data_IF_449215680274
#
_entry.id   IF_449215680274
#
_cell.length_a   1.000
_cell.length_b   1.000
_cell.length_c   1.000
_cell.angle_alpha   90.00
_cell.angle_beta   90.00
_cell.angle_gamma   90.00
#
_symmetry.space_group_name_H-M   'P 1'
#
loop_
_entity.id
_entity.type
_entity.pdbx_description
1 polymer ?
#
# COMPACT_ATOMS: atom_id res chain seq x y z
N UNK A 1 -6.96 1.79 3.33
CA UNK A 1 -8.28 1.68 2.55
C UNK A 1 -8.74 2.77 1.61
N UNK A 2 -8.98 2.55 0.38
CA UNK A 2 -9.08 3.50 -0.37
C UNK A 2 -10.85 3.67 -0.38
N UNK A 3 -10.95 5.23 -0.44
CA UNK A 3 -12.40 5.55 -0.04
C UNK A 3 -13.28 5.60 -1.45
N UNK A 4 -14.28 4.57 -1.56
CA UNK A 4 -15.14 4.72 -2.69
C UNK A 4 -15.48 5.50 -3.18
N UNK A 5 -16.27 6.49 -4.37
CA UNK A 5 -16.84 7.23 -4.66
C UNK A 5 -18.24 7.35 -4.20
N UNK A 6 -18.84 6.07 -4.08
CA UNK A 6 -20.03 5.85 -3.27
C UNK A 6 -20.48 6.49 -1.54
N UNK A 7 -18.94 6.52 -1.15
CA UNK A 7 -19.11 6.58 0.57
C UNK A 7 -18.67 8.42 0.48
N UNK A 8 -18.16 8.83 -0.38
CA UNK A 8 -17.89 10.39 -0.58
C UNK A 8 -19.66 11.03 -1.00
N UNK A 9 -20.18 10.15 -1.64
CA UNK A 9 -21.56 10.70 -2.53
C UNK A 9 -22.24 10.48 -0.64
N UNK A 10 -22.22 9.47 -0.45
CA UNK A 10 -23.20 9.12 0.92
C UNK A 10 -22.80 10.39 2.30
N UNK A 11 -21.57 10.50 1.94
CA UNK A 11 -21.07 11.68 3.32
C UNK A 11 -21.77 12.95 2.80
N UNK A 12 -21.91 13.22 1.11
CA UNK A 12 -22.02 14.97 0.87
C UNK A 12 -23.38 14.41 1.09
N UNK A 13 -24.35 13.50 1.04
CA UNK A 13 -25.52 13.81 1.01
C UNK A 13 -26.15 13.35 2.88
N UNK A 14 -25.09 13.34 3.69
CA UNK A 14 -25.76 13.49 5.01
C UNK A 14 -25.15 14.74 5.29
N UNK A 15 -24.35 15.17 4.85
CA UNK A 15 -23.78 17.12 4.76
C UNK A 15 -25.11 17.85 3.94
N UNK A 16 -25.60 17.36 2.90
CA UNK A 16 -26.50 18.12 2.79
C UNK A 16 -28.15 18.15 3.68
N UNK A 17 -27.98 17.33 4.07
CA UNK A 17 -29.10 16.99 4.80
C UNK A 17 -28.82 17.37 6.00
N UNK A 18 -28.06 17.55 6.90
CA UNK A 18 -27.40 18.27 7.97
C UNK A 18 -27.40 20.37 7.56
N UNK A 19 -27.47 20.39 6.32
CA UNK A 19 -28.04 21.76 6.14
C UNK A 19 -28.82 22.37 5.20
N UNK A 20 -29.96 21.26 5.17
CA UNK A 20 -31.01 21.52 4.77
C UNK A 20 -31.15 21.91 3.32
N UNK A 21 -30.04 21.21 2.51
CA UNK A 21 -29.95 21.77 1.20
C UNK A 21 -30.85 20.63 0.45
N UNK A 22 -32.13 21.31 -0.04
CA UNK A 22 -33.30 20.78 -0.98
C UNK A 22 -32.49 20.30 -2.48
N UNK A 23 -32.88 19.13 -2.88
CA UNK A 23 -32.45 18.89 -4.19
C UNK A 23 -30.93 18.22 -5.13
N UNK A 24 -29.99 18.36 -3.44
CA UNK A 24 -28.68 17.94 -3.76
C UNK A 24 -28.68 16.45 -4.01
N UNK A 25 -28.56 16.01 -4.96
CA UNK A 25 -27.95 14.76 -5.26
C UNK A 25 -26.91 13.52 -5.48
N UNK A 26 -25.57 14.41 -5.22
CA UNK A 26 -24.72 14.15 -5.15
C UNK A 26 -24.68 13.62 -6.98
N UNK A 27 -24.77 13.68 -8.01
CA UNK A 27 -24.39 13.18 -9.18
C UNK A 27 -23.45 12.88 -9.58
N UNK A 28 -23.12 11.91 -10.08
CA UNK A 28 -21.30 11.48 -10.75
C UNK A 28 -20.58 12.86 -11.20
N UNK A 29 -21.66 13.84 -11.91
CA UNK A 29 -20.31 15.19 -12.21
C UNK A 29 -20.07 15.86 -11.12
N UNK A 30 -21.00 15.76 -10.28
CA UNK A 30 -20.58 16.43 -8.95
C UNK A 30 -19.23 15.48 -8.26
N UNK A 31 -19.11 14.47 -8.02
CA UNK A 31 -18.36 13.63 -7.22
C UNK A 31 -16.97 13.66 -8.21
N UNK A 32 -17.12 14.02 -9.69
CA UNK A 32 -16.04 14.17 -10.57
C UNK A 32 -15.38 15.68 -10.61
N UNK A 33 -16.34 16.62 -10.52
CA UNK A 33 -15.75 18.12 -10.01
C UNK A 33 -15.12 18.11 -9.05
N UNK A 34 -15.94 17.72 -8.01
CA UNK A 34 -15.72 17.74 -6.46
C UNK A 34 -14.03 17.20 -6.37
N UNK A 35 -13.67 15.85 -6.87
CA UNK A 35 -12.33 15.32 -6.78
C UNK A 35 -11.60 15.86 -7.42
N UNK A 36 -11.83 16.79 -8.43
CA UNK A 36 -10.86 17.71 -9.31
C UNK A 36 -10.39 19.13 -8.81
N UNK A 37 -11.34 19.49 -8.08
CA UNK A 37 -10.92 20.63 -7.26
C UNK A 37 -10.42 20.34 -6.13
N UNK A 38 -10.37 19.42 -5.65
CA UNK A 38 -9.79 18.70 -4.40
C UNK A 38 -8.17 18.27 -4.83
N UNK A 39 -7.69 17.88 -5.86
CA UNK A 39 -6.96 17.15 -6.47
C UNK A 39 -6.78 15.59 -5.61
N UNK A 40 -8.24 15.13 -5.51
CA UNK A 40 -8.49 13.83 -5.12
C UNK A 40 -8.29 12.92 -5.99
N UNK A 41 -7.53 12.25 -6.36
CA UNK A 41 -7.13 10.58 -7.09
C UNK A 41 -7.46 9.25 -7.41
N UNK A 42 -8.82 9.28 -8.16
CA UNK A 42 -8.82 7.77 -8.00
C UNK A 42 -8.07 7.10 -8.30
N UNK A 43 -7.78 6.24 -7.29
CA UNK A 43 -7.20 5.49 -7.00
C UNK A 43 -7.35 3.90 -7.58
N UNK A 44 -8.08 3.81 -9.06
CA UNK A 44 -8.51 2.60 -8.87
C UNK A 44 -7.15 1.47 -8.70
N UNK A 45 -7.74 0.55 -7.83
CA UNK A 45 -7.01 -0.64 -7.47
C UNK A 45 -7.24 -1.50 -8.44
N UNK A 46 -6.43 -1.57 -9.69
CA UNK A 46 -6.53 -2.58 -10.80
C UNK A 46 -5.37 -3.50 -9.93
N UNK A 47 -5.60 -4.80 -9.15
CA UNK A 47 -4.52 -5.16 -8.84
C UNK A 47 -4.68 -6.56 -8.42
N UNK A 48 -6.05 -7.06 -8.55
CA UNK A 48 -6.10 -8.61 -8.39
C UNK A 48 -7.18 -9.59 -9.05
N UNK A 49 -7.78 -8.75 -9.63
CA UNK A 49 -8.85 -10.05 -10.28
C UNK A 49 -9.04 -9.77 -11.31
N UNK A 50 -7.36 -9.54 -12.16
CA UNK A 50 -7.36 -9.63 -13.81
C UNK A 50 -7.17 -11.21 -13.86
N UNK A 51 -8.39 -11.68 -14.18
CA UNK A 51 -8.49 -12.98 -14.96
C UNK A 51 -7.85 -14.00 -14.96
N UNK A 52 -6.83 -14.50 -13.82
CA UNK A 52 -6.23 -15.65 -13.49
C UNK A 52 -6.91 -16.83 -13.33
N UNK A 53 -7.26 -17.54 -14.00
CA UNK A 53 -8.11 -18.51 -13.85
C UNK A 53 -7.78 -19.60 -12.66
N UNK A 54 -8.73 -20.10 -11.48
CA UNK A 54 -7.98 -20.22 -10.19
C UNK A 54 -7.71 -21.64 -10.08
N UNK A 55 -8.28 -22.54 -11.65
CA UNK A 55 -7.34 -23.80 -12.08
C UNK A 55 -6.14 -23.43 -12.57
N UNK A 56 -5.53 -22.67 -12.63
CA UNK A 56 -4.13 -22.32 -13.43
C UNK A 56 -3.11 -21.67 -12.70
N UNK A 57 -3.99 -21.23 -11.62
CA UNK A 57 -3.45 -20.70 -10.01
C UNK A 57 -3.21 -22.30 -9.33
N UNK A 58 -4.09 -23.18 -9.19
CA UNK A 58 -4.05 -24.09 -8.32
C UNK A 58 -2.86 -25.09 -8.66
N UNK A 59 -3.09 -25.21 -10.15
CA UNK A 59 -2.06 -26.18 -11.16
C UNK A 59 -0.28 -25.31 -10.87
N UNK A 60 -0.31 -24.45 -10.72
CA UNK A 60 0.71 -23.90 -10.51
C UNK A 60 1.47 -23.98 -8.77
N UNK A 61 0.34 -23.62 -8.29
CA UNK A 61 1.11 -23.40 -6.99
C UNK A 61 1.44 -25.62 -6.93
N UNK A 62 0.39 -26.45 -7.46
CA UNK A 62 0.67 -27.60 -7.26
C UNK A 62 1.95 -28.08 -7.70
N UNK A 63 2.13 -28.15 -9.13
CA UNK A 63 3.03 -28.72 -9.62
C UNK A 63 4.59 -27.82 -9.73
N UNK A 64 4.68 -26.10 -9.76
CA UNK A 64 5.63 -25.73 -10.03
C UNK A 64 6.58 -25.00 -8.90
N UNK A 65 5.75 -24.49 -7.98
CA UNK A 65 6.00 -24.27 -6.56
C UNK A 65 7.01 -25.28 -6.04
N UNK A 66 6.71 -26.43 -6.03
CA UNK A 66 7.49 -27.44 -5.24
C UNK A 66 9.16 -27.46 -5.53
N UNK A 67 9.29 -26.88 -7.25
CA UNK A 67 10.01 -27.23 -7.96
C UNK A 67 11.33 -25.71 -7.26
N UNK A 68 10.47 -25.09 -7.61
CA UNK A 68 10.91 -23.33 -7.25
C UNK A 68 12.09 -23.65 -5.44
N UNK A 69 10.84 -23.88 -4.98
CA UNK A 69 11.38 -24.12 -3.15
C UNK A 69 11.88 -25.39 -2.95
N UNK A 70 12.39 -26.39 -3.95
CA UNK A 70 13.30 -27.42 -3.02
C UNK A 70 14.39 -27.15 -2.75
N UNK A 71 15.30 -25.86 -3.44
CA UNK A 71 16.78 -25.46 -3.33
C UNK A 71 16.66 -25.03 -2.04
N UNK A 72 15.92 -24.09 -1.56
CA UNK A 72 15.73 -23.23 -0.56
C UNK A 72 15.14 -24.01 1.26
N UNK A 73 15.88 -23.16 1.93
CA UNK A 73 15.36 -23.81 3.64
C UNK A 73 14.09 -23.21 3.94
N UNK A 74 12.86 -23.95 4.75
CA UNK A 74 11.95 -23.35 5.13
C UNK A 74 12.58 -22.07 5.81
N UNK A 75 13.31 -21.75 6.34
CA UNK A 75 14.07 -20.59 7.27
C UNK A 75 14.07 -19.51 5.87
N UNK A 76 14.39 -19.87 4.74
CA UNK A 76 14.72 -18.88 3.82
C UNK A 76 13.69 -18.60 2.75
N UNK A 77 12.44 -19.00 3.74
CA UNK A 77 11.34 -18.77 2.28
C UNK A 77 10.30 -17.66 3.17
N UNK A 78 10.64 -16.49 2.44
CA UNK A 78 9.58 -15.34 3.30
C UNK A 78 8.47 -15.19 2.53
N UNK A 79 7.61 -14.37 2.82
CA UNK A 79 5.86 -13.94 2.32
C UNK A 79 6.74 -12.71 2.13
N UNK A 80 6.45 -12.03 0.42
CA UNK A 80 6.77 -10.91 0.24
C UNK A 80 5.72 -9.51 0.29
N UNK A 81 4.55 -10.06 0.94
CA UNK A 81 3.57 -9.44 0.56
C UNK A 81 3.95 -8.19 2.27
N UNK A 82 4.22 -8.71 3.31
CA UNK A 82 4.24 -7.80 4.30
C UNK A 82 5.84 -7.42 4.17
N UNK A 83 6.63 -7.74 3.50
CA UNK A 83 8.17 -6.94 3.50
C UNK A 83 8.20 -6.55 2.11
N UNK A 84 7.13 -6.12 1.32
CA UNK A 84 7.76 -5.15 0.43
C UNK A 84 7.63 -3.71 0.90
N UNK A 85 7.14 -3.72 2.05
CA UNK A 85 6.79 -2.33 2.96
C UNK A 85 8.19 -1.47 3.33
N UNK A 86 8.73 -2.91 3.84
CA UNK A 86 9.91 -2.56 4.64
C UNK A 86 10.97 -2.42 3.88
N UNK A 87 11.40 -3.06 2.60
CA UNK A 87 11.99 -2.62 1.82
C UNK A 87 12.66 -1.09 1.56
N UNK A 88 11.97 -0.59 1.30
CA UNK A 88 11.20 1.27 1.42
C UNK A 88 11.67 1.69 2.96
N UNK A 89 11.83 1.00 3.85
CA UNK A 89 11.93 1.64 4.97
C UNK A 89 13.29 1.42 5.15
N UNK A 90 14.22 0.98 5.19
CA UNK A 90 15.49 0.40 5.12
C UNK A 90 16.66 1.80 4.93
N UNK A 91 16.87 2.57 6.02
CA UNK A 91 17.60 3.30 5.57
C UNK A 91 19.20 2.97 4.59
N UNK A 92 19.00 4.20 3.43
CA UNK A 92 20.46 3.50 2.71
C UNK A 92 21.70 4.12 3.00
N UNK A 93 21.97 4.70 4.57
CA UNK A 93 23.28 5.36 4.87
C UNK A 93 24.00 4.29 5.55
N UNK A 94 24.61 3.50 5.50
CA UNK A 94 26.29 3.12 6.41
C UNK A 94 26.77 4.15 6.90
N UNK A 95 26.46 4.80 8.08
CA UNK A 95 27.51 5.74 8.85
C UNK A 95 27.96 4.98 9.90
N UNK A 96 29.47 4.15 9.22
CA UNK A 96 30.35 3.86 10.12
C UNK A 96 30.90 5.42 10.68
N UNK A 97 30.62 5.81 11.51
CA UNK A 97 31.55 6.27 12.90
C UNK A 97 32.79 5.85 13.11
N UNK A 98 33.77 6.31 12.20
CA UNK A 98 35.54 6.43 12.10
C UNK A 98 35.22 6.57 14.03
N UNK A 99 35.88 5.44 14.89
CA UNK A 99 36.39 5.99 15.76
C UNK A 99 37.31 6.72 16.41
N UNK A 100 37.19 8.51 16.78
CA UNK A 100 38.27 8.66 16.97
C UNK A 100 38.87 8.78 18.55
N UNK A 101 40.66 8.22 18.43
CA UNK A 101 41.29 7.52 19.33
C UNK A 101 41.01 9.20 20.27
N UNK A 102 40.64 8.34 21.76
CA UNK A 102 40.60 10.11 23.18
C UNK A 102 42.53 9.61 23.60
N UNK A 103 42.81 11.25 23.14
CA UNK A 103 43.84 11.31 23.48
C UNK A 103 44.03 11.48 25.25
N UNK A 104 44.12 10.34 25.90
CA UNK A 104 44.97 10.04 27.11
C UNK A 104 45.99 11.34 27.54
N UNK A 105 45.41 12.34 28.64
CA UNK A 105 46.45 12.95 29.02
C UNK A 105 46.33 12.24 30.89
N UNK A 106 47.62 12.59 31.34
CA UNK A 106 47.89 12.20 32.25
C UNK A 106 47.94 13.56 33.53
N UNK A 107 47.58 12.74 34.89
CA UNK A 107 48.03 13.60 36.13
C UNK A 107 48.51 12.73 36.79
N UNK A 108 50.19 12.96 37.57
CA UNK A 108 51.03 13.02 38.38
C UNK A 108 51.82 13.79 38.55
#
# INVERSE_FOLDING_TARGET
MPISGNDLKQEALNIARRLQIEGFTGRNGWIQKFMKRNDLKTITLHGEEAAASQEVADNWIANDVPEIIQPYRNEDIFNCDELGTQYRALPKENSCTKRTEDKRWKSQ
#
